data_IF_859819101980
#
_entry.id   IF_859819101980
#
_cell.length_a   1.000
_cell.length_b   1.000
_cell.length_c   1.000
_cell.angle_alpha   90.00
_cell.angle_beta   90.00
_cell.angle_gamma   90.00
#
_symmetry.space_group_name_H-M   'P 1'
#
loop_
_entity.id
_entity.type
_entity.pdbx_description
1 polymer ?
#
# COMPACT_ATOMS: atom_id res chain seq x y z
N UNK A 1 1.38 31.62 2.91
CA UNK A 1 0.98 30.47 2.17
C UNK A 1 1.90 29.21 2.60
N UNK A 2 1.62 28.14 3.44
CA UNK A 2 2.24 27.07 3.29
C UNK A 2 2.90 26.08 2.32
N UNK A 3 4.35 25.92 2.24
CA UNK A 3 4.96 25.23 0.87
C UNK A 3 4.23 23.84 1.13
N UNK A 4 3.86 23.02 2.06
CA UNK A 4 3.29 21.78 2.25
C UNK A 4 2.02 21.63 2.47
N UNK A 5 1.06 22.06 1.99
CA UNK A 5 -0.51 22.17 2.53
C UNK A 5 -0.95 20.62 3.17
N UNK A 6 -0.34 19.29 2.47
CA UNK A 6 -0.90 18.16 2.52
C UNK A 6 -0.75 17.85 3.91
N UNK A 7 0.58 18.22 4.55
CA UNK A 7 0.71 18.38 6.22
C UNK A 7 0.20 19.73 7.10
N UNK A 8 -1.01 20.10 6.50
CA UNK A 8 -1.80 20.95 7.51
C UNK A 8 -2.72 19.47 8.66
N UNK A 9 -2.83 20.05 9.55
CA UNK A 9 -3.59 19.27 10.31
C UNK A 9 -2.42 17.78 11.04
N UNK A 10 -1.37 17.74 10.65
CA UNK A 10 -0.34 16.68 10.91
C UNK A 10 -0.46 16.66 12.23
N UNK A 11 -0.77 17.53 13.01
CA UNK A 11 -0.83 17.17 14.90
C UNK A 11 -1.64 16.46 15.27
N UNK A 12 -3.05 16.46 14.16
CA UNK A 12 -4.19 15.49 14.49
C UNK A 12 -3.70 13.38 14.48
N UNK A 13 -2.77 13.66 13.71
CA UNK A 13 -2.65 12.28 13.17
C UNK A 13 -0.55 11.29 13.78
N UNK A 14 0.11 12.55 12.84
CA UNK A 14 1.33 11.30 13.62
C UNK A 14 1.90 12.04 14.97
N UNK A 15 2.85 11.12 15.15
CA UNK A 15 3.53 11.03 16.61
C UNK A 15 4.83 11.01 15.95
N UNK A 16 5.60 11.91 17.18
CA UNK A 16 7.49 11.58 17.19
C UNK A 16 7.79 10.18 17.65
N UNK A 17 8.51 9.83 16.88
CA UNK A 17 9.29 8.38 16.36
C UNK A 17 9.88 8.29 18.30
N UNK A 18 10.89 9.41 18.40
CA UNK A 18 11.60 9.60 19.33
C UNK A 18 10.76 10.02 21.15
N UNK A 19 9.56 10.64 20.84
CA UNK A 19 8.74 10.65 22.23
C UNK A 19 7.48 10.66 22.24
N UNK A 20 6.96 10.73 21.44
CA UNK A 20 5.25 10.06 21.52
C UNK A 20 4.28 11.54 21.14
N UNK A 21 4.80 12.43 20.92
CA UNK A 21 4.27 13.64 21.62
C UNK A 21 3.48 14.23 19.61
N UNK A 22 2.81 14.85 19.41
CA UNK A 22 2.03 14.90 18.34
C UNK A 22 3.03 15.85 17.33
N UNK A 23 3.10 15.54 16.21
CA UNK A 23 3.99 16.35 14.95
C UNK A 23 2.81 16.90 14.21
N UNK A 24 3.41 18.62 14.40
CA UNK A 24 2.63 19.55 13.73
C UNK A 24 3.67 20.22 12.75
N UNK A 25 2.99 20.78 11.89
CA UNK A 25 3.34 21.56 10.62
C UNK A 25 3.95 22.99 11.08
N UNK A 26 5.66 22.99 11.51
CA UNK A 26 6.06 24.23 11.23
C UNK A 26 7.15 24.34 10.06
N UNK A 27 6.45 26.00 9.36
CA UNK A 27 7.10 25.97 8.24
C UNK A 27 7.46 24.74 7.19
N UNK A 28 8.70 24.22 7.02
CA UNK A 28 9.08 23.07 6.03
C UNK A 28 9.72 21.95 6.98
N UNK A 29 9.16 22.00 7.77
CA UNK A 29 8.98 20.22 8.81
C UNK A 29 8.34 20.38 9.66
N UNK A 30 7.94 18.84 10.28
CA UNK A 30 7.04 18.33 11.49
C UNK A 30 7.82 18.20 12.47
N UNK A 31 6.98 18.65 13.62
CA UNK A 31 7.96 19.62 14.95
C UNK A 31 6.94 18.96 16.08
N UNK A 32 7.57 18.27 17.19
CA UNK A 32 7.10 18.24 18.57
C UNK A 32 7.42 19.53 19.39
N UNK A 33 6.52 19.49 20.43
CA UNK A 33 6.41 19.98 21.81
C UNK A 33 7.60 20.20 22.21
N UNK A 34 8.98 18.92 22.04
CA UNK A 34 9.97 18.54 22.65
C UNK A 34 10.90 18.77 21.63
N UNK A 35 10.75 19.69 20.68
CA UNK A 35 11.97 20.24 19.53
C UNK A 35 12.10 19.15 18.78
N UNK A 36 12.06 17.79 18.40
CA UNK A 36 12.22 17.13 17.51
C UNK A 36 11.85 17.49 16.70
N UNK A 37 12.33 17.56 15.44
CA UNK A 37 12.51 18.09 13.99
C UNK A 37 12.77 17.06 12.27
N UNK A 38 11.56 16.95 11.94
CA UNK A 38 11.65 16.46 10.81
C UNK A 38 11.21 17.03 9.27
N UNK A 39 12.50 17.11 8.75
CA UNK A 39 12.61 17.95 7.74
C UNK A 39 11.63 17.08 6.27
N UNK A 40 10.39 17.96 5.58
CA UNK A 40 9.72 17.52 4.51
C UNK A 40 10.44 18.02 3.44
N UNK A 41 10.89 17.45 2.67
CA UNK A 41 11.74 16.61 1.36
C UNK A 41 11.00 17.60 0.36
N UNK A 42 11.56 18.20 -0.55
CA UNK A 42 11.58 19.02 -1.42
C UNK A 42 9.66 18.44 -2.74
N UNK A 43 10.21 17.17 -2.36
CA UNK A 43 9.18 16.34 -3.11
C UNK A 43 7.31 15.98 -2.10
N UNK A 44 7.69 16.61 -0.95
CA UNK A 44 6.43 16.43 -0.15
C UNK A 44 6.25 15.36 0.65
N UNK A 45 7.45 14.60 0.72
CA UNK A 45 7.07 13.18 2.23
C UNK A 45 8.19 13.79 3.21
N UNK A 46 7.80 13.22 4.02
CA UNK A 46 8.91 13.51 5.38
C UNK A 46 9.07 11.53 5.89
N UNK A 47 10.68 11.84 6.22
CA UNK A 47 11.26 10.65 6.97
C UNK A 47 11.18 10.38 8.46
N UNK A 48 9.85 9.66 8.85
CA UNK A 48 9.83 9.05 10.21
C UNK A 48 10.68 8.15 10.80
N UNK A 49 11.69 7.48 9.88
CA UNK A 49 12.16 6.26 10.48
C UNK A 49 13.61 6.00 9.66
N UNK A 50 14.41 7.17 10.19
CA UNK A 50 15.55 7.41 9.79
C UNK A 50 16.59 6.32 9.89
N UNK A 51 16.36 5.76 10.80
CA UNK A 51 17.09 4.56 11.37
C UNK A 51 17.05 3.36 10.16
N UNK A 52 16.41 2.82 9.66
CA UNK A 52 15.53 1.39 9.06
C UNK A 52 16.83 1.90 7.91
N UNK A 53 17.11 0.84 7.88
CA UNK A 53 18.08 -0.25 7.00
C UNK A 53 17.43 -0.41 5.48
N UNK A 54 17.40 0.35 4.23
CA UNK A 54 16.67 0.14 3.31
C UNK A 54 17.31 -1.50 2.71
N UNK A 55 15.98 -1.52 1.99
CA UNK A 55 16.04 -3.23 1.28
C UNK A 55 16.76 -3.12 0.28
N UNK A 56 17.77 -4.42 0.00
CA UNK A 56 18.47 -4.20 -1.28
C UNK A 56 17.94 -4.61 -2.65
N UNK A 57 16.46 -5.42 -2.09
CA UNK A 57 15.62 -6.37 -3.06
C UNK A 57 14.89 -5.52 -3.84
N UNK A 58 15.02 -4.13 -3.36
CA UNK A 58 13.44 -3.27 -4.55
C UNK A 58 14.71 -1.92 -4.95
N UNK A 59 14.60 -1.91 -6.10
CA UNK A 59 15.38 -0.86 -6.73
C UNK A 59 14.90 -0.06 -7.03
N UNK A 60 14.72 1.19 -7.76
CA UNK A 60 13.90 2.79 -7.98
C UNK A 60 13.46 1.81 -9.07
N UNK A 61 14.21 1.41 -10.23
CA UNK A 61 13.25 0.93 -11.44
C UNK A 61 12.57 0.23 -11.24
N UNK A 62 12.79 -0.88 -10.28
CA UNK A 62 11.04 -1.82 -9.96
C UNK A 62 9.85 -1.27 -9.32
N UNK A 63 10.37 -0.10 -8.98
CA UNK A 63 9.08 1.21 -8.74
C UNK A 63 8.59 1.15 -9.99
N UNK A 64 9.29 2.19 -10.60
CA UNK A 64 9.04 2.85 -11.95
C UNK A 64 8.02 1.76 -12.76
N UNK A 65 8.75 0.37 -12.85
CA UNK A 65 8.29 -0.63 -13.95
C UNK A 65 6.95 -0.82 -12.93
N UNK A 66 6.46 -1.05 -11.79
CA UNK A 66 5.33 -1.29 -11.16
C UNK A 66 4.54 -0.13 -11.42
N UNK A 67 4.75 1.10 -10.94
CA UNK A 67 4.03 1.74 -11.39
C UNK A 67 3.13 2.04 -13.06
N UNK A 68 4.18 2.01 -13.79
CA UNK A 68 3.77 2.11 -15.19
C UNK A 68 2.33 0.95 -15.27
N UNK A 69 3.36 -0.21 -15.05
CA UNK A 69 1.79 -1.39 -15.07
C UNK A 69 0.76 -1.32 -14.58
N UNK A 70 0.80 -0.86 -13.23
CA UNK A 70 -0.51 -0.40 -12.66
C UNK A 70 -1.28 0.79 -12.87
N UNK A 71 -0.61 1.86 -13.53
CA UNK A 71 -1.34 2.85 -14.45
C UNK A 71 -2.04 2.47 -15.49
N UNK A 72 -1.39 1.27 -16.52
CA UNK A 72 -2.16 0.73 -17.58
C UNK A 72 -3.40 0.11 -17.36
N UNK A 73 -4.29 -0.10 -16.05
CA UNK A 73 -5.27 -0.27 -15.85
C UNK A 73 -5.69 -1.82 -15.07
N UNK A 74 -4.85 -2.30 -15.00
CA UNK A 74 -4.74 -4.11 -14.52
C UNK A 74 -5.31 -4.21 -13.47
N UNK A 75 -5.14 -3.49 -12.75
CA UNK A 75 -5.84 -3.48 -11.25
C UNK A 75 -7.03 -2.36 -10.72
N UNK A 76 -7.13 -1.98 -12.03
CA UNK A 76 -8.40 -0.82 -11.58
C UNK A 76 -10.01 -1.19 -10.73
N UNK A 77 -9.87 -2.61 -11.52
CA UNK A 77 -10.71 -3.06 -10.88
C UNK A 77 -10.69 -3.37 -8.88
N UNK A 78 -9.33 -4.20 -8.61
CA UNK A 78 -9.34 -3.43 -7.67
C UNK A 78 -9.18 -2.35 -6.35
N UNK A 79 -9.15 -1.32 -7.14
CA UNK A 79 -9.09 -0.07 -6.47
C UNK A 79 -10.88 0.73 -6.67
N UNK A 80 -11.25 -0.05 -7.80
CA UNK A 80 -12.66 0.31 -7.43
C UNK A 80 -13.77 -0.53 -6.52
N UNK A 81 -13.05 -1.87 -6.25
CA UNK A 81 -13.80 -1.97 -5.27
C UNK A 81 -13.25 -1.54 -3.50
N UNK A 82 -12.38 -1.22 -3.74
CA UNK A 82 -11.85 -0.46 -2.22
C UNK A 82 -12.28 1.07 -2.13
N UNK A 83 -12.53 1.80 -3.74
CA UNK A 83 -13.11 2.87 -3.14
C UNK A 83 -14.35 3.01 -2.77
N UNK A 84 -15.50 1.84 -3.55
CA UNK A 84 -17.04 1.72 -2.53
C UNK A 84 -17.03 0.90 -1.47
N UNK A 85 -15.90 0.43 -0.98
CA UNK A 85 -15.89 -0.39 0.56
C UNK A 85 -15.49 1.29 1.54
N UNK A 86 -14.47 2.03 1.29
CA UNK A 86 -14.26 3.36 1.41
C UNK A 86 -15.63 4.36 2.00
N UNK A 87 -16.54 4.39 0.41
CA UNK A 87 -17.45 5.02 0.69
C UNK A 87 -18.68 4.15 1.49
N UNK A 88 -18.79 3.02 1.00
CA UNK A 88 -19.73 2.63 2.31
C UNK A 88 -19.85 2.77 3.29
N UNK A 89 -18.45 2.30 4.05
CA UNK A 89 -18.08 2.68 5.29
C UNK A 89 -17.61 4.25 5.92
N UNK A 90 -18.45 5.04 5.52
CA UNK A 90 -18.56 6.58 5.45
C UNK A 90 -16.55 6.75 5.75
N UNK A 91 -15.63 6.30 5.70
CA UNK A 91 -13.94 6.45 6.30
C UNK A 91 -13.89 7.84 5.78
N UNK A 92 -13.78 8.73 7.05
CA UNK A 92 -12.78 9.87 6.35
C UNK A 92 -11.09 10.17 6.46
N UNK A 93 -10.60 9.03 7.63
CA UNK A 93 -8.89 9.17 7.43
C UNK A 93 -8.66 7.84 6.87
N UNK A 94 -7.62 7.58 6.07
CA UNK A 94 -7.09 6.25 5.89
C UNK A 94 -5.63 6.01 6.08
N UNK A 95 -5.33 5.38 6.37
CA UNK A 95 -3.90 4.62 6.53
C UNK A 95 -3.60 3.76 5.58
N UNK A 96 -3.07 3.75 4.50
CA UNK A 96 -2.22 2.83 3.42
C UNK A 96 -0.82 2.46 3.74
N UNK A 97 -0.62 0.85 3.81
CA UNK A 97 0.26 0.49 4.51
C UNK A 97 1.16 0.02 3.70
N UNK A 98 2.52 -0.12 3.50
CA UNK A 98 3.09 -0.87 2.25
C UNK A 98 3.14 -0.22 1.25
N UNK A 99 2.79 0.84 1.08
CA UNK A 99 2.08 1.78 -0.38
C UNK A 99 2.65 1.64 -1.52
N UNK A 100 3.85 1.90 -1.55
CA UNK A 100 4.96 1.18 -2.43
C UNK A 100 5.07 2.65 -3.32
N UNK A 101 4.71 2.65 -4.56
CA UNK A 101 4.81 4.14 -5.26
C UNK A 101 3.44 4.76 -5.35
N UNK A 102 2.78 4.16 -4.64
CA UNK A 102 1.10 5.05 -3.68
C UNK A 102 0.14 4.94 -5.30
N UNK A 103 0.10 4.25 -5.97
CA UNK A 103 -1.06 3.71 -7.04
C UNK A 103 -2.23 4.05 -6.17
N UNK A 104 -3.05 3.40 -5.40
CA UNK A 104 -4.06 3.29 -4.69
C UNK A 104 -4.61 4.47 -3.64
N UNK A 105 -3.05 5.08 -2.95
CA UNK A 105 -3.45 6.37 -2.70
C UNK A 105 -3.68 7.66 -3.08
N UNK A 106 -2.66 8.06 -4.37
CA UNK A 106 -3.05 8.54 -5.72
C UNK A 106 -4.91 8.61 -6.24
N UNK A 107 -4.70 7.72 -6.09
CA UNK A 107 -6.02 7.83 -7.37
C UNK A 107 -7.31 7.97 -6.17
N UNK A 108 -7.28 7.53 -4.94
CA UNK A 108 -7.89 7.87 -3.95
C UNK A 108 -8.61 9.12 -3.38
N UNK A 109 -6.96 9.43 -3.51
CA UNK A 109 -6.91 11.43 -3.14
C UNK A 109 -7.03 12.53 -4.39
N UNK A 110 -7.75 11.45 -5.94
CA UNK A 110 -8.10 11.99 -6.62
C UNK A 110 -9.34 12.64 -7.10
N UNK A 111 -10.35 11.52 -6.21
CA UNK A 111 -11.73 10.80 -6.20
C UNK A 111 -12.77 11.30 -4.98
N UNK A 112 -11.74 11.29 -3.83
CA UNK A 112 -12.41 11.24 -2.46
C UNK A 112 -11.99 12.53 -1.58
N UNK A 113 -13.01 13.21 -0.74
CA UNK A 113 -12.30 14.00 0.31
C UNK A 113 -12.08 13.27 1.76
N UNK A 114 -10.71 12.81 1.08
CA UNK A 114 -10.29 11.71 2.71
C UNK A 114 -8.59 12.91 3.51
N UNK A 115 -8.71 12.06 4.55
CA UNK A 115 -7.22 12.20 5.26
C UNK A 115 -6.31 10.90 4.94
N UNK A 116 -5.55 11.34 3.85
CA UNK A 116 -4.71 9.98 3.00
C UNK A 116 -3.39 9.93 3.56
N UNK A 117 -2.74 8.94 4.82
CA UNK A 117 -1.36 9.05 5.13
C UNK A 117 -1.22 7.83 4.60
N UNK A 118 0.29 7.76 4.09
CA UNK A 118 0.57 6.71 3.13
C UNK A 118 1.95 6.61 3.33
N UNK A 119 2.43 5.43 3.42
CA UNK A 119 4.02 4.84 3.86
C UNK A 119 4.49 3.61 3.56
N UNK A 120 5.82 3.72 3.16
CA UNK A 120 6.47 2.99 2.95
C UNK A 120 7.56 2.64 3.68
N UNK A 121 8.39 1.67 3.93
CA UNK A 121 9.84 1.31 4.44
C UNK A 121 10.65 1.53 3.20
N UNK A 122 10.44 1.60 2.00
CA UNK A 122 11.65 2.11 1.05
C UNK A 122 11.23 3.77 1.09
N UNK A 123 12.32 4.35 0.91
CA UNK A 123 12.70 5.91 0.79
C UNK A 123 12.32 6.05 -0.83
N UNK A 124 12.71 5.08 -1.58
CA UNK A 124 12.47 5.43 -3.19
C UNK A 124 11.13 4.83 -3.24
N UNK A 125 10.32 4.40 -2.79
CA UNK A 125 8.74 4.21 -3.52
C UNK A 125 8.22 5.56 -3.40
N UNK A 126 8.72 5.71 -1.54
CA UNK A 126 8.20 7.02 -1.31
C UNK A 126 8.61 8.45 -2.18
N UNK A 127 9.54 8.50 -2.28
CA UNK A 127 9.68 9.69 -3.25
C UNK A 127 9.03 9.10 -4.78
N UNK A 128 9.08 8.44 -4.98
CA UNK A 128 8.21 8.22 -6.62
C UNK A 128 6.79 8.61 -6.32
N UNK A 129 6.09 8.08 -5.02
CA UNK A 129 4.52 8.35 -5.09
C UNK A 129 4.39 9.80 -4.61
N UNK A 130 5.36 10.64 -3.91
CA UNK A 130 5.46 12.00 -3.82
C UNK A 130 5.52 13.04 -4.61
N UNK A 131 6.60 12.56 -5.92
CA UNK A 131 6.60 13.47 -6.98
C UNK A 131 5.17 13.09 -8.14
N UNK A 132 4.77 11.54 -7.92
CA UNK A 132 4.05 11.37 -8.99
C UNK A 132 2.20 11.88 -8.51
N UNK A 133 2.37 12.32 -7.11
CA UNK A 133 1.24 13.11 -6.41
C UNK A 133 0.57 13.77 -7.40
N UNK A 134 -0.69 14.56 -7.94
CA UNK A 134 -0.96 15.50 -8.76
C UNK A 134 -1.65 16.44 -7.70
N UNK A 135 -2.58 15.61 -6.79
CA UNK A 135 -3.46 16.22 -5.90
C UNK A 135 -2.65 17.04 -4.68
N UNK A 136 -1.24 17.01 -4.46
CA UNK A 136 -0.85 17.19 -3.15
C UNK A 136 -1.91 17.21 -1.72
N UNK A 137 -2.24 16.18 -1.81
CA UNK A 137 -3.24 16.01 -0.38
C UNK A 137 -2.78 14.91 0.32
N UNK A 138 -1.94 13.53 -0.37
CA UNK A 138 -1.68 12.61 0.37
C UNK A 138 -0.54 13.01 1.14
N UNK A 139 -0.48 12.60 2.91
CA UNK A 139 0.58 13.02 3.62
C UNK A 139 1.73 12.03 3.69
N UNK A 140 2.32 11.68 2.57
CA UNK A 140 3.31 10.85 2.71
C UNK A 140 4.77 10.60 3.85
N UNK A 141 5.13 9.54 3.51
CA UNK A 141 6.20 9.38 4.91
C UNK A 141 7.14 8.09 4.69
N UNK A 142 8.38 8.10 4.94
CA UNK A 142 8.98 6.81 5.65
C UNK A 142 8.80 6.32 6.96
N UNK A 143 8.58 4.84 6.79
CA UNK A 143 7.91 4.46 7.77
C UNK A 143 8.10 3.38 8.50
N UNK A 144 7.90 2.66 9.59
CA UNK A 144 8.67 1.33 10.15
C UNK A 144 6.93 0.33 10.97
N UNK A 145 6.19 -0.77 9.53
CA UNK A 145 5.30 -1.08 10.61
C UNK A 145 5.85 -1.46 11.85
N UNK A 146 6.39 -1.85 12.65
CA UNK A 146 6.54 -2.21 13.67
C UNK A 146 6.61 -1.75 14.52
N UNK A 147 6.54 -0.05 14.43
CA UNK A 147 6.33 1.40 15.24
C UNK A 147 5.57 2.37 14.57
N UNK A 148 4.64 2.59 14.27
CA UNK A 148 3.95 4.16 12.87
C UNK A 148 3.79 4.62 13.93
N UNK A 149 4.74 5.90 13.10
CA UNK A 149 4.99 7.07 13.93
C UNK A 149 3.05 7.62 14.05
N UNK A 150 2.16 7.28 14.23
CA UNK A 150 0.83 7.96 14.04
C UNK A 150 0.13 7.80 15.90
N UNK A 151 -0.26 8.48 15.93
CA UNK A 151 -1.19 8.48 17.01
C UNK A 151 -2.06 7.61 17.51
N UNK A 152 -2.72 7.19 18.57
CA UNK A 152 -3.51 6.34 18.97
C UNK A 152 -4.47 7.16 18.91
N UNK A 153 -5.69 5.68 18.33
CA UNK A 153 -7.15 6.06 17.86
C UNK A 153 -7.54 7.09 16.89
N UNK A 154 -6.51 7.54 16.12
CA UNK A 154 -6.93 8.85 15.20
C UNK A 154 -7.27 8.22 13.55
N UNK A 155 -6.95 6.64 13.14
CA UNK A 155 -7.22 6.47 12.04
C UNK A 155 -8.93 5.61 11.85
N UNK A 156 -9.64 6.43 11.10
CA UNK A 156 -10.99 5.55 10.15
C UNK A 156 -10.82 3.93 9.85
N UNK A 157 -9.41 3.95 8.90
CA UNK A 157 -9.48 2.78 8.12
C UNK A 157 -8.12 2.89 7.54
N UNK A 158 -7.66 1.65 7.35
CA UNK A 158 -6.66 0.85 7.00
C UNK A 158 -6.75 -0.07 5.96
N UNK A 159 -6.02 0.52 4.76
CA UNK A 159 -6.15 -0.05 3.51
C UNK A 159 -4.44 -1.25 3.59
N UNK A 160 -4.71 -2.55 3.79
CA UNK A 160 -3.46 -3.03 3.83
C UNK A 160 -3.69 -3.89 2.33
N UNK A 161 -2.74 -3.99 1.26
CA UNK A 161 -2.84 -4.18 0.10
C UNK A 161 -1.71 -5.24 -0.67
N UNK A 162 -1.65 -5.83 -0.24
CA UNK A 162 -0.76 -6.93 -1.06
C UNK A 162 0.57 -6.59 0.09
N UNK A 163 0.34 -6.32 1.29
CA UNK A 163 1.36 -5.84 2.27
C UNK A 163 1.18 -6.79 3.42
N UNK A 164 2.36 -6.66 4.46
CA UNK A 164 2.42 -7.42 5.69
C UNK A 164 1.66 -6.50 6.73
N UNK A 165 1.03 -7.36 7.81
CA UNK A 165 0.09 -6.51 8.87
C UNK A 165 0.96 -6.66 10.23
N UNK A 166 0.47 -5.64 10.78
CA UNK A 166 0.80 -5.69 11.86
C UNK A 166 -0.62 -5.52 12.39
N UNK A 167 -0.82 -6.10 13.43
CA UNK A 167 -2.70 -6.07 13.82
C UNK A 167 -2.34 -5.66 15.18
N UNK A 168 -1.67 -5.37 15.93
CA UNK A 168 -1.43 -4.77 17.51
C UNK A 168 -1.07 -3.21 16.88
N UNK A 169 0.03 -2.76 15.72
CA UNK A 169 -0.29 -1.37 15.56
C UNK A 169 -1.75 -0.78 15.46
N UNK A 170 -2.45 -1.83 14.26
CA UNK A 170 -3.72 -1.46 13.58
C UNK A 170 -4.70 -1.19 14.44
N UNK A 171 -4.62 -2.07 15.70
CA UNK A 171 -5.72 -1.80 16.76
C UNK A 171 -5.21 -0.45 17.71
N UNK A 172 -4.20 -0.41 17.39
CA UNK A 172 -3.60 1.22 18.44
C UNK A 172 -3.94 2.38 17.60
N UNK A 173 -3.57 2.38 16.17
CA UNK A 173 -3.69 3.65 15.61
C UNK A 173 -5.63 3.85 15.02
N UNK A 174 -6.28 2.62 14.77
CA UNK A 174 -7.61 2.34 14.14
C UNK A 174 -8.75 3.29 14.92
N UNK A 175 -9.16 4.26 15.25
CA UNK A 175 -10.61 4.72 15.90
C UNK A 175 -11.31 3.38 16.90
N UNK A 176 -12.07 3.45 17.59
CA UNK A 176 -13.24 1.99 17.71
C UNK A 176 -13.98 2.14 17.18
N UNK A 177 -14.65 0.78 16.30
CA UNK A 177 -15.09 0.42 15.41
C UNK A 177 -14.74 0.85 13.54
N UNK A 178 -13.33 1.32 13.85
CA UNK A 178 -12.39 1.56 13.06
C UNK A 178 -12.12 0.79 11.67
N UNK A 179 -11.95 0.25 10.50
CA UNK A 179 -12.38 -1.02 9.72
C UNK A 179 -10.60 -1.12 9.17
N UNK A 180 -10.67 -2.39 8.85
CA UNK A 180 -9.25 -2.84 8.15
C UNK A 180 -9.65 -3.81 6.80
N UNK A 181 -9.14 -2.86 5.53
CA UNK A 181 -9.51 -4.11 4.21
C UNK A 181 -8.59 -4.08 3.75
N UNK A 182 -8.47 -5.71 3.97
CA UNK A 182 -7.24 -5.80 3.30
C UNK A 182 -7.24 -6.75 1.73
N UNK A 183 -6.50 -6.29 0.95
CA UNK A 183 -6.13 -6.98 -0.35
C UNK A 183 -5.60 -8.40 -0.26
N UNK A 184 -5.70 -9.38 -0.54
CA UNK A 184 -4.70 -10.81 -0.74
C UNK A 184 -4.70 -11.58 -2.16
N UNK A 185 -4.04 -12.05 -2.48
CA UNK A 185 -4.11 -12.64 -3.95
C UNK A 185 -5.10 -13.92 -3.34
N UNK A 186 -6.19 -13.65 -4.65
CA UNK A 186 -6.83 -14.95 -4.91
C UNK A 186 -6.54 -16.47 -5.00
N UNK A 187 -7.63 -17.07 -5.46
CA UNK A 187 -6.64 -18.67 -5.48
C UNK A 187 -5.97 -18.43 -7.57
N UNK A 188 -6.61 -17.71 -8.20
CA UNK A 188 -6.59 -17.74 -9.35
C UNK A 188 -5.68 -16.49 -9.81
N UNK A 189 -5.18 -15.58 -8.91
CA UNK A 189 -4.03 -14.38 -9.03
C UNK A 189 -3.19 -15.32 -10.46
N UNK A 190 -3.18 -14.39 -11.67
CA UNK A 190 -1.73 -14.38 -12.16
C UNK A 190 -2.01 -15.92 -12.56
N UNK A 191 -2.88 -16.72 -12.65
CA UNK A 191 -3.15 -18.03 -12.78
C UNK A 191 -1.84 -18.78 -14.53
N UNK A 192 -2.73 -17.81 -15.29
CA UNK A 192 -1.91 -17.81 -16.59
C UNK A 192 -0.23 -17.71 -16.46
N UNK A 193 -0.22 -16.39 -15.82
CA UNK A 193 1.72 -16.91 -15.60
C UNK A 193 2.25 -17.79 -14.82
N UNK A 194 1.62 -18.23 -13.65
CA UNK A 194 1.71 -19.05 -12.72
C UNK A 194 1.75 -20.78 -13.86
N UNK A 195 0.72 -20.77 -14.48
CA UNK A 195 0.67 -22.27 -15.14
C UNK A 195 2.07 -21.97 -16.52
N UNK A 196 2.64 -21.17 -16.81
CA UNK A 196 3.60 -21.02 -17.50
C UNK A 196 4.89 -21.52 -16.72
N UNK A 197 5.08 -21.00 -15.75
CA UNK A 197 6.28 -21.09 -14.82
C UNK A 197 6.30 -22.19 -14.15
N UNK A 198 5.03 -23.51 -14.13
CA UNK A 198 4.86 -24.38 -13.62
C UNK A 198 5.95 -25.33 -13.23
N UNK A 199 6.40 -25.59 -14.39
CA UNK A 199 7.97 -26.67 -14.15
C UNK A 199 8.52 -25.84 -13.12
N UNK A 200 9.13 -24.67 -12.65
CA UNK A 200 10.08 -23.68 -11.76
C UNK A 200 9.39 -23.68 -10.33
N UNK A 201 8.28 -23.52 -10.17
CA UNK A 201 7.43 -22.90 -9.00
C UNK A 201 7.26 -24.22 -8.16
N UNK A 202 7.30 -23.88 -6.44
CA UNK A 202 7.38 -25.08 -5.72
C UNK A 202 5.67 -25.46 -5.36
N UNK A 203 4.70 -24.42 -5.32
CA UNK A 203 3.30 -25.05 -5.34
C UNK A 203 2.71 -24.48 -6.87
N UNK A 204 1.87 -25.19 -7.65
CA UNK A 204 1.10 -24.69 -8.71
C UNK A 204 -0.53 -23.78 -8.15
N UNK A 205 -0.75 -24.36 -7.10
CA UNK A 205 -1.71 -23.25 -6.45
C UNK A 205 -1.50 -22.63 -5.43
N UNK A 206 -2.05 -21.64 -5.52
CA UNK A 206 -1.92 -20.52 -4.23
C UNK A 206 -3.33 -20.49 -3.17
N UNK A 207 -3.21 -20.82 -1.78
CA UNK A 207 -3.78 -20.71 -1.23
C UNK A 207 -3.41 -19.65 0.00
N UNK A 208 -4.81 -18.45 0.29
CA UNK A 208 -4.43 -17.74 1.57
C UNK A 208 -4.96 -17.88 2.91
N UNK A 209 -5.94 -19.41 3.12
CA UNK A 209 -6.28 -19.38 3.85
C UNK A 209 -5.86 -19.38 5.41
N UNK A 210 -4.63 -18.97 5.19
CA UNK A 210 -4.14 -19.14 6.92
C UNK A 210 -3.95 -17.77 7.24
N UNK A 211 -3.83 -16.82 6.14
CA UNK A 211 -3.88 -15.22 5.76
C UNK A 211 -5.37 -14.89 6.15
N UNK A 212 -5.80 -15.84 6.20
CA UNK A 212 -7.81 -15.64 6.46
C UNK A 212 -7.51 -15.52 7.74
N UNK A 213 -7.20 -16.80 8.40
CA UNK A 213 -7.39 -17.18 9.60
C UNK A 213 -6.96 -16.38 10.46
N UNK A 214 -5.62 -16.10 10.12
CA UNK A 214 -4.66 -14.90 11.09
C UNK A 214 -5.42 -13.54 11.07
N UNK A 215 -5.86 -12.89 9.76
CA UNK A 215 -7.43 -11.88 10.04
C UNK A 215 -8.26 -11.89 10.60
N UNK A 216 -9.04 -13.10 10.38
CA UNK A 216 -10.04 -13.51 11.17
C UNK A 216 -9.99 -13.37 13.13
N UNK A 217 -8.42 -13.60 13.50
CA UNK A 217 -8.39 -13.70 15.01
C UNK A 217 -8.19 -12.57 15.40
N UNK A 218 -8.34 -11.08 14.43
CA UNK A 218 -8.17 -10.23 15.00
C UNK A 218 -8.93 -9.16 15.20
N UNK A 219 -10.31 -9.32 14.53
CA UNK A 219 -11.43 -8.30 13.64
C UNK A 219 -12.84 -9.17 14.67
N UNK A 220 -13.91 -8.75 14.64
CA UNK A 220 -14.72 -9.46 14.97
C UNK A 220 -15.57 -9.35 13.83
N UNK A 221 -16.05 -9.05 13.22
CA UNK A 221 -16.68 -9.24 11.93
C UNK A 221 -15.86 -9.45 10.53
N UNK A 222 -15.98 -10.49 9.67
CA UNK A 222 -15.03 -10.35 8.33
C UNK A 222 -16.44 -10.55 7.36
N UNK A 223 -16.10 -9.39 6.24
CA UNK A 223 -16.83 -9.51 5.11
C UNK A 223 -15.40 -10.33 4.25
N UNK A 224 -15.75 -11.03 3.16
CA UNK A 224 -15.03 -11.43 1.96
C UNK A 224 -15.38 -11.25 0.58
N UNK A 225 -15.10 -10.26 0.11
CA UNK A 225 -15.66 -9.91 -1.22
C UNK A 225 -14.47 -10.53 -2.36
N UNK A 226 -14.71 -11.63 -3.18
CA UNK A 226 -13.97 -11.95 -4.30
C UNK A 226 -13.78 -11.11 -5.54
N UNK A 227 -12.58 -10.14 -5.88
CA UNK A 227 -12.59 -9.33 -7.17
C UNK A 227 -11.74 -10.04 -7.96
N UNK A 228 -12.44 -10.15 -9.38
CA UNK A 228 -11.43 -10.94 -10.28
C UNK A 228 -12.00 -10.13 -11.62
N UNK A 229 -10.53 -10.19 -12.72
CA UNK A 229 -10.44 -9.65 -14.11
C UNK A 229 -9.78 -10.13 -14.57
N UNK A 230 -10.21 -10.53 -15.87
CA UNK A 230 -9.13 -11.34 -17.13
C UNK A 230 -8.96 -10.33 -17.76
N UNK A 231 -7.83 -9.84 -18.58
CA UNK A 231 -7.41 -8.95 -19.32
C UNK A 231 -6.52 -9.06 -20.21
N UNK A 232 -6.66 -8.56 -21.25
CA UNK A 232 -5.68 -9.17 -22.55
C UNK A 232 -4.03 -8.58 -22.17
N UNK A 233 -3.14 -9.09 -21.89
CA UNK A 233 -1.72 -8.81 -21.87
C UNK A 233 -0.81 -8.95 -23.34
N UNK A 234 0.30 -7.62 -23.52
CA UNK A 234 1.12 -7.62 -24.26
C UNK A 234 2.12 -8.49 -23.95
N UNK A 235 2.93 -8.50 -24.73
CA UNK A 235 4.54 -9.61 -23.78
C UNK A 235 5.30 -8.59 -23.18
N UNK A 236 5.08 -6.92 -23.64
CA UNK A 236 6.33 -6.03 -22.56
C UNK A 236 5.35 -6.17 -21.65
N UNK A 237 4.22 -5.88 -20.78
CA UNK A 237 3.84 -5.72 -19.78
C UNK A 237 3.35 -7.42 -19.02
N UNK A 238 3.37 -8.35 -19.73
CA UNK A 238 3.73 -10.01 -19.17
C UNK A 238 5.07 -9.69 -18.59
N UNK A 239 6.23 -9.45 -19.31
CA UNK A 239 7.94 -9.24 -18.72
C UNK A 239 7.58 -8.16 -17.13
N UNK A 240 7.12 -7.10 -17.40
CA UNK A 240 7.04 -6.21 -16.30
C UNK A 240 6.68 -6.73 -15.29
N UNK A 241 5.08 -7.48 -15.29
CA UNK A 241 4.49 -8.46 -14.59
C UNK A 241 5.30 -9.25 -13.90
N UNK A 242 6.66 -10.02 -14.82
CA UNK A 242 7.08 -11.05 -14.25
C UNK A 242 8.06 -10.64 -13.39
N UNK A 243 8.32 -9.44 -13.52
CA UNK A 243 9.80 -8.61 -13.23
C UNK A 243 9.51 -8.05 -11.35
N UNK A 244 8.29 -8.08 -11.66
CA UNK A 244 7.38 -7.24 -10.17
C UNK A 244 7.22 -8.02 -9.50
N UNK A 245 6.64 -9.48 -9.96
CA UNK A 245 5.86 -10.43 -8.84
C UNK A 245 6.96 -11.17 -8.05
N UNK A 246 6.71 -11.23 -6.91
CA UNK A 246 7.87 -12.05 -6.11
C UNK A 246 7.49 -13.51 -6.08
N UNK A 247 6.88 -13.81 -6.56
CA UNK A 247 6.98 -15.52 -7.01
C UNK A 247 7.82 -15.57 -7.86
N UNK A 248 8.10 -15.07 -8.89
CA UNK A 248 9.01 -14.87 -10.05
C UNK A 248 10.43 -14.64 -10.15
N UNK A 249 10.61 -13.85 -8.67
CA UNK A 249 12.04 -13.64 -8.13
C UNK A 249 12.98 -14.44 -8.05
N UNK A 250 12.54 -15.86 -7.82
CA UNK A 250 13.44 -17.30 -8.15
C UNK A 250 13.12 -17.77 -9.31
N UNK A 251 12.45 -17.40 -10.14
CA UNK A 251 11.75 -17.97 -11.65
C UNK A 251 13.17 -17.35 -12.70
N UNK A 252 13.70 -18.71 -13.60
CA UNK A 252 14.70 -18.50 -14.53
C UNK A 252 13.77 -17.92 -15.37
N UNK A 253 13.92 -16.50 -15.58
CA UNK A 253 12.25 -16.36 -16.90
C UNK A 253 13.13 -16.51 -17.99
N UNK A 254 14.06 -16.89 -18.19
CA UNK A 254 14.99 -17.02 -19.82
C UNK A 254 14.43 -18.40 -20.50
N UNK A 255 14.32 -18.87 -19.47
CA UNK A 255 13.18 -20.32 -20.09
C UNK A 255 12.21 -20.17 -19.83
N UNK A 256 11.13 -19.00 -20.34
CA UNK A 256 9.72 -18.89 -20.34
C UNK A 256 9.23 -18.09 -21.42
N UNK A 257 8.82 -18.63 -22.34
CA UNK A 257 8.08 -17.69 -23.32
C UNK A 257 7.15 -16.95 -22.69
N UNK A 258 7.03 -15.79 -22.93
CA UNK A 258 5.55 -14.47 -22.19
C UNK A 258 5.07 -14.34 -23.33
N UNK A 259 5.58 -14.55 -24.49
CA UNK A 259 4.79 -14.10 -25.79
C UNK A 259 3.48 -14.73 -26.20
N UNK A 260 3.52 -16.44 -25.14
CA UNK A 260 2.28 -16.79 -25.39
C UNK A 260 1.12 -16.35 -24.36
N UNK A 261 1.63 -15.47 -23.09
CA UNK A 261 0.69 -14.57 -22.65
C UNK A 261 -0.51 -13.80 -22.97
N UNK A 262 -1.25 -14.18 -23.97
CA UNK A 262 -2.52 -13.17 -24.06
C UNK A 262 -3.31 -12.70 -23.33
N UNK A 263 -3.68 -13.26 -22.33
CA UNK A 263 -4.69 -12.61 -21.42
C UNK A 263 -3.94 -13.20 -19.81
N UNK A 264 -4.24 -12.13 -18.57
CA UNK A 264 -3.80 -12.51 -17.22
C UNK A 264 -5.05 -11.70 -16.77
N UNK A 265 -5.29 -13.13 -15.79
CA UNK A 265 -6.40 -12.36 -14.22
C UNK A 265 -5.88 -12.21 -13.42
N UNK A 266 -6.02 -10.75 -13.29
CA UNK A 266 -5.74 -10.41 -11.43
C UNK A 266 -6.98 -10.63 -10.86
N UNK A 267 -6.34 -11.73 -9.28
CA UNK A 267 -7.88 -11.50 -9.02
C UNK A 267 -7.24 -11.63 -7.69
N UNK A 268 -8.21 -10.47 -6.24
CA UNK A 268 -7.87 -10.84 -4.75
C UNK A 268 -9.04 -10.81 -4.35
N UNK A 269 -8.84 -11.47 -2.98
CA UNK A 269 -10.13 -11.11 -2.12
C UNK A 269 -9.67 -10.35 -1.15
N UNK A 270 -10.55 -9.22 -1.18
CA UNK A 270 -11.04 -8.12 -0.26
C UNK A 270 -11.64 -8.89 1.24
N UNK A 271 -10.65 -9.16 2.36
CA UNK A 271 -11.04 -8.91 3.46
C UNK A 271 -11.57 -7.49 4.10
N UNK A 272 -12.26 -7.29 4.76
CA UNK A 272 -13.04 -5.92 5.64
C UNK A 272 -13.93 -6.29 7.03
N UNK A 273 -12.81 -6.17 7.56
CA UNK A 273 -13.03 -6.39 8.95
C UNK A 273 -12.85 -4.78 10.14
N UNK A 274 -13.79 -5.20 11.20
CA UNK A 274 -13.89 -4.51 11.97
C UNK A 274 -13.32 -4.26 13.60
N UNK A 275 -12.36 -3.04 14.62
CA UNK A 275 -12.00 -3.56 15.45
C UNK A 275 -12.30 -2.84 16.35
#
# INVERSE_FOLDING_TARGET
MTKHPRFLNSDQFFSCPHCGQALGLDLNSLRCPNRHTFDIAKQGYVNLAPQVKQSANYHKSSFENRQAFLEAGYYDHLYEALEGKIAELGLRSVLDIGCGEGFYSRKLAEKMDLDILAFDISKDSILLAAKSDSSKSVKWFVGDLTKLPIQDKTIDGILDIFSPANYQEFARVLKTGGAILKLVPGPNHLKELRHLAKDQLRKESYDNQDIVDHFRSYVEKVEQVLVSRTLPITAAHAQVLADMTPLFFQVDQSKLDLSQLTEITVEAVLLVGTI
#
